data_IF_699647792055
#
_entry.id   IF_699647792055
#
_cell.length_a   1.000
_cell.length_b   1.000
_cell.length_c   1.000
_cell.angle_alpha   90.00
_cell.angle_beta   90.00
_cell.angle_gamma   90.00
#
_symmetry.space_group_name_H-M   'P 1'
#
loop_
_entity.id
_entity.type
_entity.pdbx_description
1 polymer ?
#
# COMPACT_ATOMS: atom_id res chain seq x y z
N UNK A 1 21.62 13.61 6.09
CA UNK A 1 20.80 12.16 5.94
C UNK A 1 21.54 10.89 5.42
N UNK A 2 21.48 9.98 6.18
CA UNK A 2 22.45 8.57 5.62
C UNK A 2 21.20 8.32 4.64
N UNK A 3 22.30 7.69 3.64
CA UNK A 3 21.24 6.86 2.49
C UNK A 3 21.54 5.78 3.16
N UNK A 4 19.92 4.66 3.38
CA UNK A 4 20.15 3.54 3.63
C UNK A 4 20.37 2.54 2.93
N UNK A 5 20.38 3.04 1.42
CA UNK A 5 21.09 1.78 0.76
C UNK A 5 21.55 2.68 -0.55
N UNK A 6 22.78 1.81 -0.99
CA UNK A 6 23.77 2.42 -2.19
C UNK A 6 23.75 0.70 -3.19
N UNK A 7 22.89 0.87 -3.90
CA UNK A 7 23.02 -0.23 -4.70
C UNK A 7 23.81 0.52 -6.05
N UNK A 8 24.45 -0.48 -6.50
CA UNK A 8 24.64 -0.35 -8.52
C UNK A 8 23.91 0.60 -9.08
N UNK A 9 22.96 0.88 -8.70
CA UNK A 9 21.34 0.51 -9.44
C UNK A 9 20.88 2.37 -9.37
N UNK A 10 22.05 3.27 -8.11
CA UNK A 10 21.38 4.40 -8.01
C UNK A 10 19.60 4.82 -7.29
N UNK A 11 19.34 3.50 -6.96
CA UNK A 11 18.32 3.38 -6.46
C UNK A 11 17.82 3.72 -4.66
N UNK A 12 17.20 4.64 -4.46
CA UNK A 12 17.72 5.62 -2.76
C UNK A 12 16.04 5.46 -2.41
N UNK A 13 16.40 5.58 -0.88
CA UNK A 13 15.08 5.02 -0.21
C UNK A 13 15.05 6.00 0.78
N UNK A 14 14.47 7.29 0.80
CA UNK A 14 14.28 8.41 1.16
C UNK A 14 13.21 8.17 2.63
N UNK A 15 13.16 8.63 3.94
CA UNK A 15 11.97 8.94 4.66
C UNK A 15 11.40 10.25 4.45
N UNK A 16 9.76 9.92 3.94
CA UNK A 16 9.34 10.39 4.05
C UNK A 16 8.62 11.55 4.62
N UNK A 17 8.13 10.70 6.22
CA UNK A 17 7.53 10.81 7.25
C UNK A 17 9.01 10.50 8.07
N UNK A 18 8.41 11.29 9.66
CA UNK A 18 9.46 10.44 10.57
C UNK A 18 9.34 9.31 11.37
N UNK A 19 7.99 9.12 11.27
CA UNK A 19 6.93 7.69 12.04
C UNK A 19 6.19 6.69 10.69
N UNK A 20 6.52 7.18 9.48
CA UNK A 20 5.58 6.45 8.26
C UNK A 20 6.36 6.61 6.61
N UNK A 21 6.70 6.30 6.07
CA UNK A 21 6.41 6.32 4.50
C UNK A 21 7.54 6.65 4.46
N UNK A 22 8.05 5.92 2.48
CA UNK A 22 9.55 6.59 2.15
C UNK A 22 9.06 6.66 0.32
N UNK A 23 9.97 7.53 0.23
CA UNK A 23 9.93 7.80 -1.16
C UNK A 23 11.53 7.12 -2.17
N UNK A 24 10.96 6.44 -2.96
CA UNK A 24 11.97 5.38 -3.80
C UNK A 24 11.82 5.90 -4.76
N UNK A 25 13.26 6.10 -5.55
CA UNK A 25 13.53 6.97 -6.74
C UNK A 25 14.83 6.07 -7.05
N UNK A 26 14.88 6.01 -8.47
CA UNK A 26 16.15 5.40 -9.16
C UNK A 26 15.17 3.78 -9.45
N UNK A 27 14.37 3.93 -9.89
CA UNK A 27 13.93 2.46 -10.54
C UNK A 27 12.67 2.87 -10.97
N UNK A 28 12.72 2.16 -11.89
CA UNK A 28 11.07 2.29 -12.78
C UNK A 28 10.49 0.68 -13.08
N UNK A 29 9.40 0.91 -12.05
CA UNK A 29 8.50 -0.19 -12.22
C UNK A 29 7.55 -0.45 -13.51
N UNK A 30 7.80 0.33 -14.78
CA UNK A 30 7.31 -0.01 -16.00
C UNK A 30 8.32 -1.16 -16.51
N UNK A 31 9.28 -1.46 -16.20
CA UNK A 31 10.95 -2.34 -16.54
C UNK A 31 10.54 -3.66 -16.03
N UNK A 32 11.49 -4.77 -16.33
CA UNK A 32 12.01 -5.31 -15.63
C UNK A 32 12.61 -5.39 -14.43
N UNK A 33 12.19 -5.89 -13.12
CA UNK A 33 12.79 -5.45 -11.65
C UNK A 33 14.09 -7.10 -11.36
N UNK A 34 15.06 -6.35 -11.04
CA UNK A 34 15.78 -7.60 -10.58
C UNK A 34 15.59 -8.00 -9.00
N UNK A 35 15.69 -9.19 -8.70
CA UNK A 35 15.81 -9.45 -7.52
C UNK A 35 16.66 -8.30 -6.18
N UNK A 36 17.40 -8.26 -6.22
CA UNK A 36 18.35 -7.14 -5.62
C UNK A 36 17.35 -6.06 -5.29
N UNK A 37 16.71 -5.52 -6.27
CA UNK A 37 15.97 -4.25 -6.57
C UNK A 37 14.73 -4.74 -5.80
N UNK A 38 13.73 -5.80 -6.05
CA UNK A 38 12.92 -6.30 -5.07
C UNK A 38 12.95 -6.52 -3.94
N UNK A 39 14.50 -7.04 -3.15
CA UNK A 39 14.98 -7.33 -2.12
C UNK A 39 15.03 -5.52 -1.05
N UNK A 40 15.61 -4.59 -2.18
CA UNK A 40 15.49 -3.31 -1.45
C UNK A 40 13.90 -2.58 -1.77
N UNK A 41 13.14 -3.10 -2.30
CA UNK A 41 11.58 -2.57 -1.79
C UNK A 41 11.06 -3.50 -0.59
N UNK A 42 11.46 -4.63 -0.24
CA UNK A 42 10.62 -5.18 0.49
C UNK A 42 11.33 -4.82 1.93
N UNK A 43 12.17 -4.57 2.18
CA UNK A 43 12.66 -4.02 3.38
C UNK A 43 13.19 -2.61 3.48
N UNK A 44 12.44 -1.80 2.62
CA UNK A 44 12.16 -0.64 2.37
C UNK A 44 10.33 -0.61 2.87
N UNK A 45 9.18 -1.57 2.37
CA UNK A 45 8.93 -1.78 3.41
C UNK A 45 8.10 -2.16 4.05
N UNK A 46 8.91 -3.49 5.03
CA UNK A 46 8.97 -3.43 6.38
C UNK A 46 9.10 -2.51 7.37
N UNK A 47 10.49 -1.50 6.52
CA UNK A 47 10.57 -0.69 7.55
C UNK A 47 9.70 0.78 7.61
N UNK A 48 9.04 0.99 6.27
CA UNK A 48 8.70 2.36 6.45
C UNK A 48 7.07 2.11 6.04
N UNK A 49 6.35 0.70 6.02
CA UNK A 49 5.03 0.44 5.70
C UNK A 49 4.59 0.82 4.47
N UNK A 50 4.54 1.88 4.19
CA UNK A 50 4.28 2.88 2.76
C UNK A 50 5.51 3.29 1.75
N UNK A 51 5.55 2.88 0.67
CA UNK A 51 6.51 3.38 0.12
C UNK A 51 5.35 4.18 -1.40
N UNK A 52 6.47 5.38 -1.68
CA UNK A 52 6.10 6.14 -2.90
C UNK A 52 6.74 5.93 -3.72
N UNK A 53 6.62 5.11 -5.10
CA UNK A 53 7.18 5.67 -5.90
C UNK A 53 6.83 7.19 -7.16
N UNK A 54 8.02 8.18 -6.94
CA UNK A 54 7.58 9.18 -8.11
C UNK A 54 7.60 8.83 -9.45
N UNK A 55 6.99 10.03 -10.41
CA UNK A 55 7.61 9.75 -11.96
C UNK A 55 7.88 8.71 -12.17
N UNK A 56 6.68 7.49 -11.98
CA UNK A 56 6.88 6.55 -13.15
C UNK A 56 5.71 6.37 -14.32
N UNK A 57 6.42 5.66 -15.13
CA UNK A 57 5.69 5.38 -16.38
C UNK A 57 4.56 4.97 -16.25
N UNK A 58 4.19 4.64 -16.72
CA UNK A 58 2.13 3.47 -16.87
C UNK A 58 3.10 2.27 -16.86
N UNK A 59 2.44 1.97 -15.49
CA UNK A 59 3.06 -0.02 -15.27
C UNK A 59 1.61 -0.40 -16.31
N UNK A 60 1.89 -1.51 -16.85
CA UNK A 60 0.63 -2.07 -17.63
C UNK A 60 0.11 -3.13 -17.06
N UNK A 61 -0.88 -3.39 -17.05
CA UNK A 61 -1.71 -4.48 -16.00
C UNK A 61 -0.85 -5.83 -15.85
N UNK A 62 0.16 -6.28 -16.50
CA UNK A 62 0.47 -7.33 -16.67
C UNK A 62 2.11 -7.26 -15.77
N UNK A 63 2.38 -6.09 -15.63
CA UNK A 63 3.47 -5.74 -15.09
C UNK A 63 3.27 -5.41 -13.10
N UNK A 64 2.12 -4.86 -13.22
CA UNK A 64 1.36 -4.44 -12.35
C UNK A 64 1.29 -6.02 -11.29
N UNK A 65 0.39 -6.73 -11.96
CA UNK A 65 0.29 -8.47 -11.41
C UNK A 65 1.66 -8.78 -10.84
N UNK A 66 2.65 -8.85 -11.82
CA UNK A 66 4.07 -9.43 -11.53
C UNK A 66 4.71 -8.51 -10.11
N UNK A 67 4.66 -7.29 -10.39
CA UNK A 67 5.40 -6.86 -9.59
C UNK A 67 4.61 -6.59 -7.91
N UNK A 68 3.05 -6.81 -7.63
CA UNK A 68 2.24 -7.65 -6.52
C UNK A 68 2.82 -8.83 -6.32
N UNK A 69 2.76 -10.03 -7.04
CA UNK A 69 3.57 -11.32 -7.07
C UNK A 69 4.50 -11.93 -6.21
N UNK A 70 6.09 -10.49 -6.26
CA UNK A 70 6.88 -10.54 -5.27
C UNK A 70 6.68 -10.36 -4.12
N UNK A 71 5.69 -10.25 -3.63
CA UNK A 71 4.61 -9.74 -1.98
C UNK A 71 4.24 -11.37 -1.57
N UNK A 72 3.19 -12.25 -2.49
CA UNK A 72 2.38 -13.11 -2.41
C UNK A 72 1.49 -13.31 -3.46
N UNK A 73 0.98 -14.47 -2.72
CA UNK A 73 -0.49 -14.40 -3.84
C UNK A 73 -1.37 -13.45 -3.89
N UNK A 74 -1.83 -13.05 -5.03
CA UNK A 74 -2.67 -11.65 -5.32
C UNK A 74 -4.24 -12.19 -4.94
N UNK A 75 -4.64 -11.12 -4.32
CA UNK A 75 -5.95 -11.20 -3.49
C UNK A 75 -7.15 -11.06 -4.92
N UNK A 76 -7.84 -11.61 -4.75
CA UNK A 76 -9.29 -11.16 -5.85
C UNK A 76 -10.26 -10.85 -4.59
N UNK A 77 -10.44 -9.15 -4.39
CA UNK A 77 -11.01 -8.74 -3.83
C UNK A 77 -12.98 -9.14 -4.34
N UNK A 78 -13.60 -9.72 -3.41
CA UNK A 78 -14.72 -10.34 -3.38
C UNK A 78 -15.95 -8.84 -4.27
N UNK A 79 -15.97 -7.64 -4.04
CA UNK A 79 -16.76 -7.03 -4.21
C UNK A 79 -16.33 -5.89 -5.19
N UNK A 80 -15.42 -5.85 -5.83
CA UNK A 80 -14.57 -4.58 -6.33
C UNK A 80 -15.12 -5.18 -7.75
N UNK A 81 -15.23 -3.82 -8.60
CA UNK A 81 -15.52 -4.24 -10.29
C UNK A 81 -13.71 -4.77 -10.70
N UNK A 82 -13.80 -5.67 -11.55
CA UNK A 82 -12.77 -6.41 -11.80
C UNK A 82 -12.08 -5.58 -12.95
N UNK A 83 -11.05 -5.63 -13.21
CA UNK A 83 -10.61 -5.60 -15.00
C UNK A 83 -10.06 -6.58 -15.25
N UNK A 84 -11.43 -6.28 -16.78
CA UNK A 84 -11.28 -7.43 -17.75
C UNK A 84 -9.82 -8.29 -18.08
N UNK A 85 -9.60 -9.33 -17.56
CA UNK A 85 -8.86 -10.01 -18.50
C UNK A 85 -7.28 -9.96 -17.09
N UNK A 86 -8.00 -9.19 -15.80
CA UNK A 86 -7.12 -9.03 -15.13
C UNK A 86 -7.89 -8.96 -13.51
N UNK A 87 -8.10 -9.70 -12.90
CA UNK A 87 -9.20 -9.79 -12.03
C UNK A 87 -8.78 -9.54 -10.43
N UNK A 88 -7.28 -9.33 -10.64
CA UNK A 88 -6.53 -9.21 -9.47
C UNK A 88 -6.54 -7.48 -9.35
N UNK A 89 -6.63 -7.05 -10.69
CA UNK A 89 -7.03 -5.66 -10.30
C UNK A 89 -8.70 -4.69 -10.30
N UNK A 90 -8.18 -4.02 -9.50
CA UNK A 90 -9.85 -3.00 -10.05
C UNK A 90 -9.62 -1.60 -10.39
N UNK A 91 -10.30 -1.26 -11.08
CA UNK A 91 -10.27 0.43 -11.57
C UNK A 91 -10.79 1.03 -10.19
N UNK A 92 -10.64 2.35 -9.56
CA UNK A 92 -10.97 3.08 -8.67
C UNK A 92 -11.33 4.37 -9.37
N UNK A 93 -12.18 4.53 -9.84
CA UNK A 93 -12.81 5.68 -10.86
C UNK A 93 -14.07 6.70 -10.15
N UNK A 94 -13.43 8.09 -9.91
CA UNK A 94 -14.62 8.56 -9.26
C UNK A 94 -14.50 10.04 -10.15
N UNK A 95 -15.95 10.39 -10.50
CA UNK A 95 -15.96 11.95 -10.97
C UNK A 95 -16.76 12.52 -10.38
N UNK A 96 -17.23 13.84 -10.78
CA UNK A 96 -17.82 14.77 -10.38
C UNK A 96 -19.61 14.10 -9.85
N UNK A 97 -20.21 13.15 -10.27
CA UNK A 97 -21.34 12.42 -10.29
C UNK A 97 -21.47 11.30 -9.04
N UNK A 98 -20.10 10.70 -8.68
CA UNK A 98 -19.86 10.00 -8.03
C UNK A 98 -20.46 10.11 -6.69
N UNK A 99 -21.33 9.58 -5.99
CA UNK A 99 -22.27 10.18 -5.00
C UNK A 99 -21.57 9.76 -3.11
N UNK A 100 -20.53 8.35 -3.51
CA UNK A 100 -20.09 8.36 -2.50
C UNK A 100 -18.37 8.38 -3.42
N UNK A 101 -16.75 8.85 -2.63
CA UNK A 101 -16.05 8.84 -2.72
C UNK A 101 -15.49 6.94 -2.46
N UNK A 102 -16.00 6.06 -2.52
CA UNK A 102 -15.71 4.81 -2.64
C UNK A 102 -15.34 4.23 -1.39
N UNK A 103 -16.09 4.45 -0.62
CA UNK A 103 -16.43 4.13 1.30
C UNK A 103 -14.76 4.22 2.00
N UNK A 104 -14.15 5.02 1.32
CA UNK A 104 -12.53 5.09 1.89
C UNK A 104 -12.90 6.07 2.77
N UNK A 105 -13.76 6.64 3.80
CA UNK A 105 -13.67 7.82 4.39
C UNK A 105 -13.27 8.02 5.81
N UNK A 106 -12.78 6.42 6.44
CA UNK A 106 -12.36 6.49 7.45
C UNK A 106 -10.87 5.61 7.33
N UNK A 107 -10.35 5.59 8.21
CA UNK A 107 -9.51 4.72 8.45
C UNK A 107 -9.59 3.55 8.73
N UNK A 108 -9.13 2.22 7.66
CA UNK A 108 -9.27 1.21 7.78
C UNK A 108 -8.09 0.21 7.46
N UNK A 109 -8.00 -1.07 7.31
CA UNK A 109 -6.75 -1.96 6.70
C UNK A 109 -7.83 -2.61 5.95
N UNK A 110 -7.64 -2.72 4.88
CA UNK A 110 -8.05 -3.45 3.25
C UNK A 110 -8.33 -4.92 4.24
N UNK A 111 -9.38 -5.20 3.80
CA UNK A 111 -9.96 -6.74 4.21
C UNK A 111 -9.75 -7.16 5.14
N UNK A 112 -9.74 -6.38 5.87
CA UNK A 112 -9.33 -7.16 8.00
C UNK A 112 -10.43 -8.26 8.40
N UNK A 113 -11.68 -8.68 7.22
CA UNK A 113 -12.69 -9.78 7.97
C UNK A 113 -12.38 -11.12 6.80
N UNK A 114 -11.11 -11.08 6.03
CA UNK A 114 -10.33 -12.16 5.82
C UNK A 114 -9.97 -12.90 6.67
N UNK A 115 -9.86 -14.51 5.78
CA UNK A 115 -8.93 -15.40 7.08
C UNK A 115 -7.82 -15.33 7.07
N UNK A 116 -7.34 -14.60 5.97
CA UNK A 116 -5.75 -14.39 5.09
C UNK A 116 -6.03 -12.83 4.52
N UNK A 117 -5.81 -11.75 5.65
CA UNK A 117 -5.99 -10.69 4.87
C UNK A 117 -4.74 -10.29 4.17
N UNK A 118 -4.56 -9.30 2.86
CA UNK A 118 -3.59 -9.09 1.89
C UNK A 118 -2.12 -8.41 3.06
N UNK A 119 -1.41 -8.88 2.66
CA UNK A 119 -0.28 -7.75 3.26
C UNK A 119 -0.33 -7.04 3.02
N UNK A 120 -0.66 -6.36 1.65
CA UNK A 120 -0.60 -4.34 0.87
C UNK A 120 -1.52 -4.33 0.10
N UNK A 121 -1.82 -3.05 -0.31
CA UNK A 121 -2.33 -2.73 -1.34
C UNK A 121 -1.38 -1.98 -2.14
N UNK A 122 -1.38 -2.56 -3.71
CA UNK A 122 -0.56 -1.45 -4.22
C UNK A 122 -1.52 -0.72 -5.42
N UNK A 123 -1.27 0.76 -5.39
CA UNK A 123 -2.23 1.73 -6.19
C UNK A 123 -1.14 2.29 -7.07
N UNK A 124 -1.60 2.41 -8.37
CA UNK A 124 -0.99 3.38 -9.28
C UNK A 124 -2.25 4.28 -9.37
N UNK A 125 -2.28 5.57 -9.51
CA UNK A 125 -2.38 6.71 -9.96
C UNK A 125 -2.48 7.34 -11.18
N UNK A 126 -3.32 6.85 -12.21
CA UNK A 126 -3.82 7.64 -13.79
C UNK A 126 -3.98 9.06 -13.81
N UNK A 127 -4.97 9.46 -12.79
CA UNK A 127 -5.83 11.56 -13.02
C UNK A 127 -5.35 11.54 -11.58
N UNK A 128 -4.72 12.39 -11.37
CA UNK A 128 -4.50 13.13 -10.30
C UNK A 128 -5.50 14.46 -10.25
N UNK A 129 -6.68 14.55 -9.36
CA UNK A 129 -7.08 16.30 -9.46
C UNK A 129 -6.27 17.32 -8.86
N UNK A 130 -6.87 18.70 -9.17
CA UNK A 130 -6.22 19.74 -8.91
C UNK A 130 -6.19 20.12 -7.46
N UNK A 131 -6.69 19.22 -6.68
CA UNK A 131 -6.88 19.63 -5.15
C UNK A 131 -7.62 18.89 -4.94
N UNK A 132 -7.24 18.05 -3.25
CA UNK A 132 -7.83 17.29 -2.82
C UNK A 132 -7.82 15.39 -3.21
N UNK A 133 -7.93 14.64 -2.56
CA UNK A 133 -8.25 13.28 -2.83
C UNK A 133 -6.73 12.66 -2.34
N UNK A 134 -6.78 13.55 -1.44
CA UNK A 134 -5.42 13.24 -0.29
C UNK A 134 -5.84 11.52 0.05
N UNK A 135 -4.39 10.52 -0.22
CA UNK A 135 -4.72 9.31 0.74
C UNK A 135 -3.53 9.39 2.14
N UNK A 136 -4.51 9.25 2.90
CA UNK A 136 -4.29 9.12 4.63
C UNK A 136 -3.18 7.71 5.28
N UNK A 137 -2.38 8.07 6.03
CA UNK A 137 -2.27 6.78 6.39
C UNK A 137 -1.87 7.15 8.03
N UNK A 138 -2.23 5.66 8.65
CA UNK A 138 -1.52 5.87 10.03
C UNK A 138 -0.92 4.94 10.40
N UNK A 139 0.24 5.02 11.59
CA UNK A 139 1.19 4.02 11.88
C UNK A 139 0.69 3.39 13.60
N UNK A 140 -0.19 2.29 13.03
CA UNK A 140 -1.02 1.60 13.72
C UNK A 140 -0.13 0.59 15.28
N UNK A 141 1.59 0.57 14.64
CA UNK A 141 2.49 -0.05 15.33
C UNK A 141 2.51 1.06 16.69
N UNK A 142 2.85 2.34 16.31
CA UNK A 142 3.05 3.46 17.57
C UNK A 142 1.92 4.01 17.87
N UNK A 143 0.44 3.92 17.00
CA UNK A 143 -0.63 3.91 17.96
C UNK A 143 -0.79 3.19 19.14
N UNK A 144 -0.15 1.42 19.08
CA UNK A 144 -0.58 0.78 20.28
C UNK A 144 0.76 0.75 20.98
N UNK A 145 2.30 1.11 20.65
CA UNK A 145 3.19 1.43 21.41
C UNK A 145 3.24 2.40 22.65
N UNK A 146 2.01 3.74 21.82
CA UNK A 146 1.84 5.13 22.95
C UNK A 146 0.52 4.76 24.04
N UNK A 147 0.12 3.78 23.76
CA UNK A 147 -1.00 3.00 25.15
C UNK A 147 0.02 3.11 26.34
N UNK A 148 -0.59 2.93 27.35
CA UNK A 148 -0.07 2.82 28.85
C UNK A 148 -0.04 1.45 28.44
N UNK A 149 1.02 0.68 29.57
CA UNK A 149 1.37 -0.97 29.77
C UNK A 149 -0.16 -1.59 30.26
N UNK A 150 -0.76 -0.86 31.08
CA UNK A 150 -2.23 -1.73 31.29
C UNK A 150 -3.32 -1.36 30.36
N UNK A 151 -2.83 -0.73 29.84
CA UNK A 151 -4.12 -0.71 28.01
C UNK A 151 -3.50 -1.84 27.05
N UNK A 152 -2.52 -1.77 26.91
CA UNK A 152 -1.71 -3.03 25.75
C UNK A 152 -2.21 -4.09 26.33
N UNK A 153 -1.76 -4.58 27.91
CA UNK A 153 -2.64 -5.35 28.57
C UNK A 153 -3.97 -6.08 28.14
N UNK A 154 -4.31 -5.07 28.19
CA UNK A 154 -5.95 -5.08 28.40
C UNK A 154 -6.34 -5.64 26.85
N UNK A 155 -6.19 -4.80 25.74
CA UNK A 155 -6.11 -4.68 24.51
C UNK A 155 -5.60 -6.65 23.80
N UNK A 156 -4.81 -6.71 24.10
CA UNK A 156 -3.90 -7.65 23.98
C UNK A 156 -5.02 -9.07 24.08
N UNK A 157 -5.49 -9.13 25.29
CA UNK A 157 -6.84 -10.17 26.28
C UNK A 157 -8.06 -10.09 25.00
N UNK A 158 -8.25 -8.86 23.91
CA UNK A 158 -9.83 -9.10 23.38
C UNK A 158 -9.29 -9.53 22.11
N UNK A 159 -10.90 -9.74 21.52
CA UNK A 159 -11.24 -10.49 20.14
C UNK A 159 -11.87 -9.69 19.53
N UNK A 160 -11.73 -8.99 18.42
CA UNK A 160 -12.47 -8.37 17.76
C UNK A 160 -12.78 -9.15 16.39
N UNK A 161 -14.59 -8.85 16.25
CA UNK A 161 -15.18 -9.24 15.18
C UNK A 161 -15.03 -8.56 13.99
N UNK A 162 -14.43 -8.79 12.73
CA UNK A 162 -14.39 -8.10 11.26
C UNK A 162 -15.45 -8.89 10.44
N UNK A 163 -16.14 -7.52 9.97
CA UNK A 163 -17.38 -7.97 9.02
C UNK A 163 -17.16 -6.87 7.80
N UNK A 164 -17.92 -7.67 6.61
CA UNK A 164 -17.61 -6.67 5.18
C UNK A 164 -19.06 -6.26 5.16
N UNK A 165 -20.03 -6.93 5.89
CA UNK A 165 -21.39 -6.20 5.46
C UNK A 165 -21.69 -4.95 6.16
N UNK A 166 -22.67 -4.04 5.51
CA UNK A 166 -23.23 -2.80 5.32
C UNK A 166 -24.63 -2.80 5.10
#
# INVERSE_FOLDING_TARGET
MKKIYDSKNDITVKPFAPNLGAIITGIDLSNSISDTEIGIIKDAFHKFQVLFFQNQSEILPQNHIVLGQFFGDLHNHPAAPKMKNFPEIFEINTDKNSKIANGAEDFHSDVSCDIEPPLGTMLQLHVLPECGGDTMFANMYLAYEALSKPMQVFLGGLKAFHESEH
#
